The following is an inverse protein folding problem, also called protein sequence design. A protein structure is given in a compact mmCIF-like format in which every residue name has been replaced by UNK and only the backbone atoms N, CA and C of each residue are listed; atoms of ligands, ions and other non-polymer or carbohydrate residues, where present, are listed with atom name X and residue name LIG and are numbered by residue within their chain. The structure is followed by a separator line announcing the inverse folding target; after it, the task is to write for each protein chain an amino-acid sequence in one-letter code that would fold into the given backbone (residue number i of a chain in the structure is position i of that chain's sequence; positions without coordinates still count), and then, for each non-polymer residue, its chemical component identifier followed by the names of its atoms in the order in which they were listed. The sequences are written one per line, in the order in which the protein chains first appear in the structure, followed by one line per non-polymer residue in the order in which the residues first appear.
data_IF_843112065683
#
_entry.id   IF_843112065683
#
_cell.length_a   1.000
_cell.length_b   1.000
_cell.length_c   1.000
_cell.angle_alpha   90.00
_cell.angle_beta   90.00
_cell.angle_gamma   90.00
#
_symmetry.space_group_name_H-M   'P 1'
#
loop_
_entity.id
_entity.type
_entity.pdbx_description
1 polymer ?
#
# COMPACT_ATOMS: atom_id res chain seq x y z
N UNK A 1 -21.61 -6.59 -24.80
CA UNK A 1 -22.61 -6.61 -24.06
C UNK A 1 -22.14 -5.50 -22.74
N UNK A 2 -21.37 -6.15 -21.88
CA UNK A 2 -21.25 -5.14 -21.10
C UNK A 2 -20.89 -3.58 -21.27
N UNK A 3 -20.40 -2.97 -22.92
CA UNK A 3 -20.54 -1.87 -23.32
C UNK A 3 -22.10 -1.12 -23.61
N UNK A 4 -22.93 -2.17 -24.28
CA UNK A 4 -24.02 -2.08 -24.27
C UNK A 4 -24.82 -1.54 -23.37
N UNK A 5 -24.44 -2.43 -22.22
CA UNK A 5 -25.60 -2.17 -20.82
C UNK A 5 -25.18 -0.66 -20.47
N UNK A 6 -23.89 -0.11 -20.76
CA UNK A 6 -23.19 1.19 -20.48
C UNK A 6 -23.74 2.22 -20.98
N UNK A 7 -23.93 1.94 -22.26
CA UNK A 7 -25.13 2.86 -23.34
C UNK A 7 -26.47 3.19 -22.89
N UNK A 8 -26.85 2.37 -23.27
CA UNK A 8 -28.54 2.12 -22.55
C UNK A 8 -28.51 2.64 -21.17
N UNK A 9 -27.91 2.78 -19.85
CA UNK A 9 -27.95 3.41 -18.80
C UNK A 9 -27.55 5.17 -19.15
N UNK A 10 -26.55 4.99 -19.56
CA UNK A 10 -26.39 6.76 -19.92
C UNK A 10 -27.50 7.33 -20.71
N UNK A 11 -27.81 6.68 -21.63
CA UNK A 11 -29.36 7.15 -22.84
C UNK A 11 -30.28 7.39 -21.75
N UNK A 12 -30.56 6.07 -20.92
CA UNK A 12 -32.05 6.05 -20.15
C UNK A 12 -31.91 6.69 -19.27
N UNK A 13 -30.79 7.00 -18.22
CA UNK A 13 -30.97 7.48 -16.85
C UNK A 13 -30.47 9.23 -17.44
N UNK A 14 -29.40 10.13 -18.49
CA UNK A 14 -29.20 10.75 -18.85
C UNK A 14 -27.47 11.17 -18.12
N UNK A 15 -26.62 11.64 -19.03
CA UNK A 15 -25.38 11.68 -18.04
C UNK A 15 -25.29 12.17 -17.13
N UNK A 16 -25.64 13.48 -16.58
CA UNK A 16 -25.78 13.81 -15.41
C UNK A 16 -25.75 12.92 -14.05
N UNK A 17 -27.09 12.23 -14.53
CA UNK A 17 -27.45 11.35 -13.31
C UNK A 17 -26.39 10.17 -13.10
N UNK A 18 -25.87 9.71 -14.48
CA UNK A 18 -25.26 8.48 -14.44
C UNK A 18 -23.74 8.81 -13.62
N UNK A 19 -23.31 10.12 -13.92
CA UNK A 19 -22.00 10.49 -12.79
C UNK A 19 -22.25 10.53 -11.73
N UNK A 20 -23.72 10.52 -11.24
CA UNK A 20 -24.10 10.88 -9.39
C UNK A 20 -23.46 9.77 -9.15
N UNK A 21 -23.61 7.98 -9.48
CA UNK A 21 -23.51 6.86 -9.10
C UNK A 21 -22.48 6.64 -8.85
N UNK A 22 -21.69 6.03 -7.63
CA UNK A 22 -20.48 5.91 -7.60
C UNK A 22 -20.28 4.16 -8.53
N UNK A 23 -21.49 3.21 -8.36
CA UNK A 23 -21.03 2.33 -9.21
C UNK A 23 -21.46 2.49 -10.37
N UNK A 24 -21.55 3.44 -11.16
CA UNK A 24 -22.00 3.73 -12.55
C UNK A 24 -20.50 4.31 -12.64
N UNK A 25 -20.18 5.11 -12.18
CA UNK A 25 -18.39 5.75 -12.39
C UNK A 25 -17.71 4.64 -12.58
N UNK A 26 -17.91 3.56 -11.59
CA UNK A 26 -16.97 2.21 -11.79
C UNK A 26 -17.19 1.12 -12.68
N UNK A 27 -18.84 1.09 -12.97
CA UNK A 27 -18.40 0.27 -14.21
C UNK A 27 -18.17 0.89 -15.85
N UNK A 28 -18.23 2.01 -15.58
CA UNK A 28 -17.66 3.25 -17.11
C UNK A 28 -15.83 3.06 -16.97
N UNK A 29 -15.04 3.40 -15.91
CA UNK A 29 -14.20 2.77 -16.01
C UNK A 29 -13.45 1.38 -16.64
N UNK A 30 -14.44 0.63 -15.78
CA UNK A 30 -13.75 -1.00 -16.14
C UNK A 30 -14.20 -1.48 -18.09
N UNK A 31 -15.09 -0.50 -18.40
CA UNK A 31 -15.58 -0.58 -19.62
C UNK A 31 -14.74 0.09 -20.90
N UNK A 32 -14.25 1.33 -19.77
CA UNK A 32 -13.79 2.04 -20.80
C UNK A 32 -12.05 1.44 -21.00
N UNK A 33 -11.74 0.87 -20.11
CA UNK A 33 -10.15 0.30 -19.53
C UNK A 33 -10.18 -0.65 -20.46
N UNK A 34 -11.09 -1.38 -20.62
CA UNK A 34 -10.96 -3.18 -21.41
C UNK A 34 -11.13 -2.42 -23.05
N UNK A 35 -12.05 -1.27 -23.30
CA UNK A 35 -11.81 -1.21 -24.71
C UNK A 35 -10.73 -0.62 -25.22
N UNK A 36 -9.68 0.15 -24.11
CA UNK A 36 -8.50 0.92 -24.56
C UNK A 36 -7.19 -0.56 -24.62
N UNK A 37 -7.42 -1.53 -23.77
CA UNK A 37 -6.77 -2.62 -23.81
C UNK A 37 -6.86 -3.59 -25.45
N UNK A 38 -7.88 -3.59 -25.50
CA UNK A 38 -8.27 -4.28 -26.96
C UNK A 38 -7.88 -3.62 -27.97
N UNK A 39 -7.95 -2.41 -27.83
CA UNK A 39 -7.21 -1.41 -29.06
C UNK A 39 -6.06 -1.17 -29.13
N UNK A 40 -5.13 -1.59 -27.99
CA UNK A 40 -3.91 -0.76 -27.96
C UNK A 40 -3.12 -2.59 -28.18
N UNK A 41 -3.96 -3.97 -27.59
CA UNK A 41 -3.10 -4.86 -28.00
C UNK A 41 -3.53 -5.14 -29.49
N UNK A 42 -4.38 -4.56 -30.47
CA UNK A 42 -4.70 -4.50 -31.65
C UNK A 42 -3.54 -4.08 -32.55
N UNK A 43 -3.18 -3.07 -31.98
CA UNK A 43 -2.42 -1.77 -32.46
C UNK A 43 -1.03 -2.26 -32.31
N UNK A 44 -0.35 -3.02 -31.32
CA UNK A 44 0.97 -3.79 -31.15
C UNK A 44 1.52 -2.53 -30.50
N UNK A 45 0.90 -1.46 -29.70
CA UNK A 45 1.77 -0.12 -29.54
C UNK A 45 2.15 -0.40 -27.80
N UNK A 46 2.09 -1.38 -27.41
CA UNK A 46 2.63 -1.77 -25.92
C UNK A 46 3.50 -2.54 -25.49
N UNK A 47 4.27 -2.68 -24.84
CA UNK A 47 5.07 -3.58 -24.46
C UNK A 47 4.85 -4.33 -23.70
N UNK A 48 5.58 -5.75 -23.22
CA UNK A 48 4.76 -6.90 -22.63
C UNK A 48 4.57 -6.43 -21.36
N UNK A 49 5.14 -5.59 -20.68
CA UNK A 49 4.40 -5.04 -19.44
C UNK A 49 3.20 -4.28 -18.97
N UNK A 50 3.12 -3.41 -20.02
CA UNK A 50 1.83 -2.78 -20.03
C UNK A 50 0.43 -3.44 -20.46
N UNK A 51 0.78 -4.86 -21.37
CA UNK A 51 -0.60 -5.45 -21.61
C UNK A 51 -0.57 -6.41 -20.19
N UNK A 52 0.36 -6.81 -19.32
CA UNK A 52 -0.01 -7.53 -17.87
C UNK A 52 -0.72 -6.39 -16.97
N UNK A 53 -0.77 -5.35 -16.93
CA UNK A 53 -1.07 -4.09 -16.32
C UNK A 53 -2.58 -4.24 -16.90
N UNK A 54 -3.02 -3.95 -17.98
CA UNK A 54 -4.08 -3.84 -18.26
C UNK A 54 -5.12 -5.02 -18.62
N UNK A 55 -4.51 -5.85 -18.41
CA UNK A 55 -5.22 -7.38 -17.78
C UNK A 55 -5.74 -7.59 -16.48
N UNK A 56 -4.93 -6.65 -15.89
CA UNK A 56 -5.67 -6.66 -14.32
C UNK A 56 -6.47 -5.87 -13.84
N UNK A 57 -6.74 -4.85 -15.06
CA UNK A 57 -8.13 -4.21 -15.08
C UNK A 57 -9.48 -4.93 -15.40
N UNK A 58 -8.98 -6.04 -15.87
CA UNK A 58 -10.01 -6.95 -16.57
C UNK A 58 -10.79 -7.90 -15.21
N UNK A 59 -9.61 -7.88 -14.26
CA UNK A 59 -9.98 -8.17 -12.83
C UNK A 59 -11.38 -7.79 -11.77
N UNK A 60 -10.69 -6.48 -12.00
CA UNK A 60 -11.95 -5.07 -11.48
C UNK A 60 -13.53 -5.47 -11.77
N UNK A 61 -13.33 -6.08 -12.96
CA UNK A 61 -14.91 -6.24 -13.18
C UNK A 61 -15.84 -7.46 -11.82
N UNK A 62 -14.57 -8.47 -11.69
CA UNK A 62 -15.40 -9.28 -10.17
C UNK A 62 -16.23 -8.49 -8.99
N UNK A 63 -15.77 -6.70 -9.11
CA UNK A 63 -16.64 -5.57 -8.05
C UNK A 63 -17.93 -5.69 -8.62
N UNK A 64 -18.01 -6.11 -9.99
CA UNK A 64 -19.33 -5.56 -10.25
C UNK A 64 -20.92 -6.24 -9.63
N UNK A 65 -19.69 -7.33 -8.81
CA UNK A 65 -20.86 -8.59 -8.16
C UNK A 65 -21.32 -7.84 -6.54
N UNK A 66 -20.20 -6.84 -6.55
CA UNK A 66 -20.72 -6.11 -5.02
C UNK A 66 -22.29 -4.78 -5.39
N UNK A 67 -22.54 -4.82 -6.46
CA UNK A 67 -23.75 -4.04 -7.02
C UNK A 67 -25.03 -5.04 -6.76
N UNK A 68 -24.58 -6.25 -7.03
CA UNK A 68 -25.73 -7.12 -7.16
C UNK A 68 -25.96 -7.50 -5.55
N UNK A 69 -24.99 -7.42 -5.07
CA UNK A 69 -25.13 -8.05 -3.59
C UNK A 69 -25.55 -7.17 -2.48
N UNK A 70 -26.27 -7.05 -1.76
CA UNK A 70 -26.74 -5.93 -1.20
C UNK A 70 -26.09 -5.78 0.26
N UNK A 71 -25.99 -7.25 0.57
CA UNK A 71 -25.25 -7.60 2.04
C UNK A 71 -23.27 -6.69 1.94
N UNK A 72 -23.16 -7.05 0.42
CA UNK A 72 -21.33 -6.85 0.14
C UNK A 72 -21.29 -4.98 0.21
N UNK A 73 -22.20 -4.35 -0.47
CA UNK A 73 -22.40 -2.85 -0.77
C UNK A 73 -22.34 -2.17 0.67
N UNK A 74 -23.33 -2.60 1.62
CA UNK A 74 -23.38 -2.16 2.70
C UNK A 74 -22.10 -2.46 3.42
N UNK A 75 -21.54 -3.71 3.36
CA UNK A 75 -20.25 -3.36 4.14
C UNK A 75 -19.17 -2.66 3.87
N UNK A 76 -18.96 -2.94 2.38
CA UNK A 76 -18.20 -1.52 1.79
C UNK A 76 -18.69 -0.20 2.59
N UNK A 77 -19.71 0.70 2.03
CA UNK A 77 -20.29 1.42 2.61
C UNK A 77 -20.10 1.55 4.10
N UNK A 78 -20.40 0.64 4.87
CA UNK A 78 -19.80 1.18 6.24
C UNK A 78 -18.03 1.07 6.33
N UNK A 79 -17.26 0.40 5.68
CA UNK A 79 -15.98 -0.10 5.91
C UNK A 79 -15.44 1.55 5.42
N UNK A 80 -16.05 2.45 4.24
CA UNK A 80 -15.59 3.59 3.97
C UNK A 80 -15.94 4.75 4.96
N UNK A 81 -16.81 4.52 5.60
CA UNK A 81 -17.67 5.53 6.70
C UNK A 81 -16.77 5.35 8.16
N UNK A 82 -15.93 4.01 8.36
CA UNK A 82 -15.39 3.94 9.44
C UNK A 82 -13.93 4.35 8.90
N UNK A 83 -13.16 4.22 7.58
CA UNK A 83 -11.99 4.55 7.36
C UNK A 83 -11.87 6.56 7.48
N UNK A 84 -13.17 7.23 7.73
CA UNK A 84 -13.25 8.63 7.61
C UNK A 84 -12.60 9.05 9.19
N UNK A 85 -13.33 8.11 10.44
CA UNK A 85 -13.15 8.01 11.56
C UNK A 85 -11.89 7.98 11.86
N UNK A 86 -10.62 7.24 11.40
CA UNK A 86 -9.37 6.97 11.54
C UNK A 86 -8.20 7.78 11.09
N UNK A 87 -8.93 7.99 9.92
CA UNK A 87 -8.37 9.01 8.89
C UNK A 87 -6.94 9.61 9.83
N UNK A 88 -7.53 10.07 10.93
CA UNK A 88 -6.64 11.49 11.34
C UNK A 88 -4.97 10.28 12.40
N UNK A 89 -5.98 9.11 12.78
CA UNK A 89 -5.06 8.45 13.53
C UNK A 89 -4.25 7.49 12.09
N UNK A 90 -4.39 7.12 11.65
CA UNK A 90 -3.68 7.13 10.23
C UNK A 90 -2.66 8.16 9.54
N UNK A 91 -3.23 9.28 9.70
CA UNK A 91 -2.20 10.53 9.46
C UNK A 91 -0.68 10.55 10.40
N UNK A 92 -1.06 10.92 11.63
CA UNK A 92 -0.23 10.75 13.15
C UNK A 92 0.33 9.28 12.69
N UNK A 93 -0.21 8.22 12.19
CA UNK A 93 0.87 7.10 12.13
C UNK A 93 1.43 7.25 10.90
N UNK A 94 1.26 7.62 10.08
CA UNK A 94 2.18 7.63 9.03
C UNK A 94 3.52 8.88 9.26
N UNK A 95 3.07 9.69 9.84
CA UNK A 95 4.46 11.11 9.97
C UNK A 95 4.97 10.08 10.99
N UNK A 96 4.86 9.45 12.44
CA UNK A 96 5.69 8.84 13.31
C UNK A 96 6.19 7.88 12.48
N UNK A 97 6.07 7.36 11.87
CA UNK A 97 6.77 6.16 10.32
C UNK A 97 7.70 7.06 10.01
N UNK A 98 7.27 8.31 9.50
CA UNK A 98 8.23 9.35 8.63
C UNK A 98 9.32 9.58 9.66
N UNK A 99 9.01 10.01 10.59
CA UNK A 99 10.19 10.48 11.55
C UNK A 99 11.19 9.69 12.03
N UNK A 100 10.61 8.10 11.91
CA UNK A 100 11.25 6.85 12.23
C UNK A 100 11.92 6.54 11.20
N UNK A 101 11.14 7.31 10.12
CA UNK A 101 12.22 6.93 9.30
C UNK A 101 13.27 7.39 8.59
N UNK A 102 13.14 8.86 8.55
CA UNK A 102 14.61 9.86 8.35
C UNK A 102 15.27 9.17 9.82
N UNK A 103 14.95 9.26 10.91
CA UNK A 103 16.29 9.00 11.83
C UNK A 103 16.80 7.73 12.01
N UNK A 104 16.42 6.45 11.76
CA UNK A 104 16.55 5.32 11.20
C UNK A 104 17.88 5.78 10.17
N UNK A 105 16.88 6.38 8.94
CA UNK A 105 18.17 6.75 8.15
C UNK A 105 19.66 7.07 8.19
N UNK A 106 19.87 8.30 9.66
CA UNK A 106 20.67 8.85 9.81
C UNK A 106 21.49 8.30 10.99
N UNK A 107 21.31 6.90 12.37
CA UNK A 107 21.75 5.89 12.54
C UNK A 107 22.22 5.09 11.75
N UNK A 108 21.24 4.49 10.65
CA UNK A 108 21.78 3.27 10.32
C UNK A 108 22.17 3.17 8.77
N UNK A 109 22.12 4.20 7.92
CA UNK A 109 21.87 4.27 6.56
C UNK A 109 23.63 3.97 6.30
N UNK A 110 23.53 2.91 5.25
CA UNK A 110 24.51 2.34 4.57
C UNK A 110 25.74 1.66 5.66
N UNK A 111 25.09 1.10 6.72
CA UNK A 111 25.42 0.27 7.77
C UNK A 111 25.59 -1.23 8.02
N UNK A 112 24.35 -1.60 7.20
CA UNK A 112 23.98 -2.52 7.23
C UNK A 112 24.91 -3.64 6.18
N UNK A 113 25.62 -3.29 5.64
CA UNK A 113 26.77 -4.14 4.92
C UNK A 113 27.95 -5.10 5.46
N UNK A 114 27.38 -5.95 6.52
CA UNK A 114 28.85 -6.75 7.48
C UNK A 114 29.13 -7.71 6.53
N UNK A 115 27.94 -8.66 5.76
CA UNK A 115 28.16 -9.77 5.00
C UNK A 115 28.11 -9.52 3.30
N UNK A 116 29.27 -9.53 2.55
CA UNK A 116 29.14 -9.20 1.39
C UNK A 116 28.46 -10.52 0.55
N UNK A 117 28.16 -11.56 1.28
CA UNK A 117 27.54 -12.78 1.09
C UNK A 117 25.94 -12.75 1.08
N UNK A 118 25.54 -11.97 1.86
CA UNK A 118 24.00 -12.06 1.94
C UNK A 118 23.30 -10.67 1.91
N UNK A 119 22.56 -9.92 1.02
CA UNK A 119 21.72 -8.86 0.74
C UNK A 119 20.61 -9.17 1.91
N UNK A 120 20.67 -8.40 2.65
CA UNK A 120 19.83 -7.75 3.70
C UNK A 120 18.95 -6.62 2.52
N UNK A 121 17.67 -7.16 2.87
CA UNK A 121 16.37 -6.69 2.48
C UNK A 121 15.56 -5.68 3.60
N UNK A 122 15.89 -5.62 4.55
CA UNK A 122 15.33 -4.98 5.63
C UNK A 122 16.51 -4.21 5.82
N UNK A 123 16.84 -2.20 5.19
CA UNK A 123 17.93 -1.54 5.24
C UNK A 123 17.44 -0.09 5.67
N UNK A 124 18.21 0.67 6.47
CA UNK A 124 17.60 1.84 6.15
C UNK A 124 18.91 3.19 4.95
N UNK A 125 19.43 2.22 3.95
CA UNK A 125 20.23 3.23 2.77
C UNK A 125 18.76 3.82 2.13
N UNK A 126 17.65 3.73 2.00
CA UNK A 126 17.58 4.80 0.91
C UNK A 126 15.34 4.88 1.74
N UNK A 127 14.97 6.21 1.60
CA UNK A 127 13.87 6.32 2.70
C UNK A 127 12.81 5.57 2.38
N UNK A 128 12.11 5.02 1.00
CA UNK A 128 11.35 3.92 0.73
C UNK A 128 11.60 2.56 1.30
N UNK A 129 12.70 2.24 1.56
CA UNK A 129 13.47 1.25 1.97
C UNK A 129 12.99 1.31 3.63
N UNK A 130 13.68 2.29 4.40
CA UNK A 130 13.21 2.48 5.33
C UNK A 130 11.96 2.88 5.90
N UNK A 131 11.29 3.29 5.14
CA UNK A 131 9.86 3.10 5.48
C UNK A 131 9.03 1.93 5.72
N UNK A 132 9.28 0.68 4.74
CA UNK A 132 9.06 -0.41 4.75
C UNK A 132 9.85 -1.17 5.98
N UNK A 133 11.11 -0.59 6.39
CA UNK A 133 11.96 -1.16 7.35
C UNK A 133 10.46 -1.10 8.78
N UNK A 134 10.76 0.19 8.86
CA UNK A 134 9.40 1.01 9.95
C UNK A 134 8.27 0.17 10.35
N UNK A 135 7.63 -0.15 8.97
CA UNK A 135 6.23 -0.55 9.22
C UNK A 135 6.91 -1.73 9.38
N UNK A 136 7.08 -2.55 8.74
CA UNK A 136 8.04 -4.23 9.50
C UNK A 136 7.74 -4.46 11.05
N UNK A 137 8.91 -3.00 11.53
CA UNK A 137 9.10 -3.49 12.96
C UNK A 137 7.74 -2.89 13.41
N UNK A 138 7.45 -2.21 13.37
CA UNK A 138 5.80 -2.14 13.44
C UNK A 138 4.49 -2.92 13.61
N UNK A 139 4.63 -3.77 12.09
CA UNK A 139 3.87 -4.74 12.72
C UNK A 139 4.45 -6.34 13.17
N UNK A 140 5.75 -5.83 14.51
CA UNK A 140 6.11 -7.13 14.94
C UNK A 140 6.79 -8.13 14.30
N UNK A 141 6.48 -7.94 12.81
CA UNK A 141 7.62 -9.64 11.73
C UNK A 141 8.92 -9.26 11.92
N UNK A 142 9.61 -10.09 12.07
CA UNK A 142 10.95 -10.36 12.58
C UNK A 142 11.94 -8.81 12.87
N UNK A 143 11.47 -8.11 13.67
CA UNK A 143 11.44 -6.80 13.80
C UNK A 143 12.71 -7.16 14.68
N UNK A 144 12.81 -8.04 16.10
CA UNK A 144 13.81 -8.34 16.42
C UNK A 144 15.53 -8.61 15.80
N UNK A 145 15.57 -9.43 14.37
CA UNK A 145 16.81 -9.81 13.35
C UNK A 145 16.65 -7.82 12.65
N UNK A 146 16.37 -7.15 12.30
CA UNK A 146 16.26 -6.01 12.24
C UNK A 146 17.04 -4.98 13.25
N UNK A 147 16.61 -5.04 14.65
CA UNK A 147 17.57 -4.73 15.98
C UNK A 147 18.87 -5.42 15.83
N UNK A 148 18.92 -6.95 16.03
CA UNK A 148 20.21 -7.46 15.83
C UNK A 148 21.27 -6.70 14.98
N UNK A 149 20.82 -7.05 13.93
CA UNK A 149 21.56 -6.33 12.86
C UNK A 149 21.83 -5.10 12.83
N UNK A 150 20.93 -4.16 13.63
CA UNK A 150 21.08 -2.80 14.11
C UNK A 150 22.27 -2.72 15.19
N UNK A 151 22.66 -4.00 15.89
CA UNK A 151 23.46 -3.57 17.12
C UNK A 151 25.14 -4.29 16.16
N UNK A 152 25.00 -5.12 15.60
CA UNK A 152 26.18 -5.56 14.71
C UNK A 152 26.87 -4.33 14.18
N UNK A 153 26.01 -3.06 13.53
CA UNK A 153 26.31 -2.01 13.15
C UNK A 153 27.09 -1.31 13.61
N UNK A 154 27.28 -1.49 14.93
CA UNK A 154 28.04 -0.43 15.90
C UNK A 154 29.41 -1.38 16.47
N UNK A 155 29.03 -2.39 16.00
CA UNK A 155 30.60 -3.53 17.01
C UNK A 155 30.11 -4.02 17.89
N UNK A 156 28.94 -4.75 17.50
CA UNK A 156 28.04 -5.84 18.73
C UNK A 156 27.94 -5.64 19.85
N UNK A 157 26.96 -6.60 20.87
CA UNK A 157 26.25 -6.17 22.07
C UNK A 157 27.83 -5.37 23.44
N UNK A 158 28.81 -6.12 23.14
CA UNK A 158 29.90 -5.49 24.01
C UNK A 158 30.37 -3.59 24.08
N UNK A 159 29.75 -3.26 22.88
CA UNK A 159 30.06 -1.67 22.92
C UNK A 159 29.14 -1.03 22.40
N UNK A 160 28.98 0.62 21.81
CA UNK A 160 28.03 1.42 21.55
C UNK A 160 26.78 0.85 21.02
N UNK A 161 26.67 -0.32 20.40
CA UNK A 161 25.60 -1.06 19.89
C UNK A 161 24.26 -1.57 20.59
N UNK A 162 24.90 -1.60 21.94
CA UNK A 162 23.48 -1.27 22.93
C UNK A 162 22.59 -0.16 22.98
N UNK A 163 23.52 0.93 23.02
CA UNK A 163 22.52 1.93 23.13
C UNK A 163 21.23 2.18 21.54
N UNK A 164 21.65 1.76 20.68
CA UNK A 164 21.07 1.57 19.30
C UNK A 164 19.57 0.63 18.99
N UNK A 165 20.02 -0.11 20.30
CA UNK A 165 18.25 -0.94 21.10
C UNK A 165 17.13 -0.17 21.63
N UNK A 166 17.77 0.89 22.13
CA UNK A 166 16.70 2.04 22.76
C UNK A 166 15.49 2.38 21.63
N UNK A 167 16.36 2.77 20.33
CA UNK A 167 15.65 2.58 19.07
C UNK A 167 14.66 2.36 18.96
N UNK A 168 14.77 0.85 18.82
CA UNK A 168 13.71 0.17 18.34
C UNK A 168 12.95 -0.42 19.28
N UNK A 169 13.33 -0.71 20.42
CA UNK A 169 11.94 -0.46 21.63
C UNK A 169 11.31 0.75 21.74
N UNK A 170 11.43 1.63 21.60
CA UNK A 170 10.73 2.99 21.60
C UNK A 170 9.58 3.18 20.60
N UNK A 171 10.68 2.49 19.13
CA UNK A 171 9.31 2.41 18.29
C UNK A 171 8.81 1.35 18.24
N UNK A 172 8.91 0.47 18.69
CA UNK A 172 7.78 -0.99 18.64
C UNK A 172 6.85 -0.47 19.66
N UNK A 173 7.33 -0.10 20.76
CA UNK A 173 6.44 0.66 21.86
C UNK A 173 5.68 2.03 21.79
N UNK A 174 6.12 2.65 20.94
CA UNK A 174 5.03 4.04 20.71
C UNK A 174 4.28 3.90 19.63
N UNK A 175 4.98 2.81 18.37
CA UNK A 175 4.04 2.39 17.57
C UNK A 175 3.15 1.63 17.90
N UNK A 176 2.93 0.53 18.84
CA UNK A 176 1.92 0.09 19.20
C UNK A 176 0.66 0.87 19.95
N UNK A 177 1.29 2.03 20.83
CA UNK A 177 0.50 2.87 21.35
C UNK A 177 -0.54 3.51 20.15
N UNK A 178 0.15 3.64 19.28
CA UNK A 178 -0.38 4.86 18.39
C UNK A 178 -1.73 3.70 17.61
N UNK A 179 -1.55 2.84 17.36
CA UNK A 179 -2.12 1.31 16.89
C UNK A 179 -3.92 1.51 17.01
N UNK A 180 -4.80 1.69 16.43
CA UNK A 180 -6.45 1.40 17.12
C UNK A 180 -6.42 -0.06 17.56
N UNK A 181 -6.73 -0.62 18.70
CA UNK A 181 -6.95 -1.76 18.99
C UNK A 181 -8.60 -2.10 18.50
#
# INVERSE_FOLDING_TARGET
MFTCEMLVKMYSLGLQAYFVSLFNRFDCFVVCGGITETILVELEIMSPLGISVFRCVRLLRIFKVTRHWQSLSNLVASLLNSMKSIASLLLLLFLFIIIFSLLGMQVFGGKFNFDETQTKRSTFDNFPQALLTVFQILTGEDWNAVMYDGIMAYGGPSSSGMVVCFYFIILFICGNCILPH
#
